data_IF_740717304508
#
_entry.id   IF_740717304508
#
_cell.length_a   1.000
_cell.length_b   1.000
_cell.length_c   1.000
_cell.angle_alpha   90.00
_cell.angle_beta   90.00
_cell.angle_gamma   90.00
#
_symmetry.space_group_name_H-M   'P 1'
#
loop_
_entity.id
_entity.type
_entity.pdbx_description
1 polymer ?
#
# COMPACT_ATOMS: atom_id res chain seq x y z
N UNK A 1 15.65 17.30 -8.00
CA UNK A 1 15.38 17.38 -6.90
C UNK A 1 14.44 15.68 -6.31
N UNK A 2 14.80 15.92 -5.50
CA UNK A 2 13.47 14.35 -4.80
C UNK A 2 12.66 15.15 -3.71
N UNK A 3 11.49 14.80 -3.97
CA UNK A 3 10.29 15.02 -3.26
C UNK A 3 10.12 13.97 -2.45
N UNK A 4 9.70 13.75 -1.10
CA UNK A 4 9.63 12.41 -0.21
C UNK A 4 8.27 13.11 0.30
N UNK A 5 7.17 11.89 -0.09
CA UNK A 5 5.55 12.45 0.32
C UNK A 5 5.30 11.29 1.45
N UNK A 6 4.68 12.29 2.40
CA UNK A 6 4.78 11.36 3.72
C UNK A 6 3.11 12.23 3.88
N UNK A 7 2.04 11.14 4.33
CA UNK A 7 1.01 10.82 4.16
C UNK A 7 0.87 10.40 5.52
N UNK A 8 0.08 11.17 6.59
CA UNK A 8 -0.23 10.91 8.17
C UNK A 8 -1.62 11.32 7.89
N UNK A 9 -2.03 10.46 9.02
CA UNK A 9 -3.33 10.73 10.08
C UNK A 9 -3.26 10.10 11.45
N UNK A 10 -3.14 10.77 12.65
CA UNK A 10 -3.30 10.43 14.02
C UNK A 10 -2.11 8.97 13.95
N UNK A 11 -1.01 9.96 13.98
CA UNK A 11 0.61 8.76 14.25
C UNK A 11 1.79 9.84 15.11
N UNK A 12 0.77 10.67 16.21
CA UNK A 12 2.05 11.28 17.08
C UNK A 12 2.94 10.48 17.11
N UNK A 13 2.78 9.23 17.91
CA UNK A 13 4.01 8.18 18.19
C UNK A 13 5.17 7.88 17.26
N UNK A 14 4.93 8.14 16.02
CA UNK A 14 5.25 7.83 14.73
C UNK A 14 6.04 8.36 13.85
N UNK A 15 5.28 9.88 13.64
CA UNK A 15 5.39 11.16 12.26
C UNK A 15 7.00 11.61 12.80
N UNK A 16 7.54 11.86 14.48
CA UNK A 16 8.76 12.32 14.05
C UNK A 16 10.29 11.47 13.84
N UNK A 17 9.65 10.06 14.00
CA UNK A 17 10.82 9.11 13.57
C UNK A 17 11.23 9.10 11.74
N UNK A 18 9.95 9.04 11.27
CA UNK A 18 9.60 8.92 10.13
C UNK A 18 10.42 10.44 9.39
N UNK A 19 10.07 11.73 9.40
CA UNK A 19 10.54 12.80 9.53
C UNK A 19 12.32 13.04 9.54
N UNK A 20 12.99 12.28 10.87
CA UNK A 20 14.07 12.31 11.51
C UNK A 20 14.84 11.41 10.17
N UNK A 21 14.15 10.38 9.82
CA UNK A 21 14.63 8.93 9.15
C UNK A 21 14.91 9.75 7.82
N UNK A 22 14.13 10.69 7.27
CA UNK A 22 14.48 11.24 5.87
C UNK A 22 15.39 12.33 5.89
N UNK A 23 15.29 13.25 7.13
CA UNK A 23 16.79 14.07 7.28
C UNK A 23 18.27 13.62 7.64
N UNK A 24 17.91 12.48 8.11
CA UNK A 24 19.48 11.57 7.78
C UNK A 24 19.70 10.79 6.36
N UNK A 25 19.21 11.24 5.69
CA UNK A 25 19.45 10.69 4.52
C UNK A 25 20.40 11.63 4.01
N UNK A 26 21.64 10.73 2.85
CA UNK A 26 23.14 11.09 2.60
C UNK A 26 22.37 11.34 0.91
N UNK A 27 22.05 12.13 0.64
CA UNK A 27 22.23 12.86 -0.89
C UNK A 27 22.32 13.61 -1.73
N UNK A 28 22.89 13.21 -3.06
CA UNK A 28 23.98 14.41 -3.36
C UNK A 28 22.56 15.25 -4.55
N UNK A 29 21.47 14.30 -5.02
CA UNK A 29 20.01 14.95 -5.20
C UNK A 29 19.32 15.98 -3.55
N UNK A 30 18.85 17.25 -3.98
CA UNK A 30 18.18 18.25 -3.34
C UNK A 30 16.69 17.10 -2.93
N UNK A 31 16.82 17.35 -1.17
CA UNK A 31 15.67 16.83 -0.70
C UNK A 31 14.77 17.77 -0.67
N UNK A 32 12.99 17.43 -0.63
CA UNK A 32 12.49 18.35 -0.26
C UNK A 32 11.37 17.45 0.36
N UNK A 33 10.36 17.44 1.90
CA UNK A 33 9.72 16.79 2.17
C UNK A 33 8.50 17.52 2.42
N UNK A 34 7.20 16.54 1.89
CA UNK A 34 6.01 17.34 1.92
C UNK A 34 5.26 15.70 2.62
N UNK A 35 4.64 16.70 3.92
CA UNK A 35 3.50 16.02 4.58
C UNK A 35 1.68 16.10 4.60
N UNK A 36 1.32 15.60 4.59
CA UNK A 36 0.01 16.03 4.44
C UNK A 36 -0.51 14.74 5.17
N UNK A 37 -0.88 16.07 6.43
CA UNK A 37 -1.93 16.10 7.35
C UNK A 37 -3.64 15.42 7.67
N UNK A 38 -3.88 14.30 7.30
CA UNK A 38 -5.17 14.46 6.92
C UNK A 38 -6.28 14.60 8.03
N UNK A 39 -6.11 16.20 8.72
CA UNK A 39 -6.90 16.35 10.14
C UNK A 39 -6.69 15.43 11.17
N UNK A 40 -5.79 15.08 11.60
CA UNK A 40 -5.28 14.40 12.55
C UNK A 40 -5.74 15.18 13.84
N UNK A 41 -6.28 14.57 14.93
CA UNK A 41 -7.23 14.84 16.07
C UNK A 41 -6.06 14.61 17.42
N UNK A 42 -5.55 13.79 17.60
CA UNK A 42 -3.97 13.60 18.16
C UNK A 42 -2.87 14.70 18.01
N UNK A 43 -1.87 14.77 18.78
CA UNK A 43 -0.39 15.58 18.45
C UNK A 43 0.41 15.46 17.25
N UNK A 44 -0.11 14.62 16.17
CA UNK A 44 0.45 14.45 14.44
C UNK A 44 0.62 15.94 14.52
N UNK A 45 -0.43 17.03 14.69
CA UNK A 45 -0.65 18.54 14.25
C UNK A 45 1.39 19.41 14.59
N UNK A 46 1.02 18.72 15.51
CA UNK A 46 2.00 19.74 17.25
C UNK A 46 3.68 19.26 16.75
N UNK A 47 3.64 17.92 16.79
CA UNK A 47 5.07 17.55 15.63
C UNK A 47 5.22 18.12 14.72
N UNK A 48 4.82 17.60 13.87
CA UNK A 48 4.93 18.04 12.06
C UNK A 48 5.21 20.08 11.82
N UNK A 49 4.30 20.49 13.09
CA UNK A 49 4.71 22.10 12.63
C UNK A 49 5.91 22.73 13.00
N UNK A 50 6.68 21.85 14.47
CA UNK A 50 7.39 21.64 15.16
C UNK A 50 8.98 21.42 14.13
N UNK A 51 8.63 20.66 13.41
CA UNK A 51 9.99 20.00 12.33
C UNK A 51 9.62 20.81 11.24
N UNK A 52 8.69 21.51 10.54
CA UNK A 52 8.37 22.06 9.41
C UNK A 52 9.11 23.65 10.07
N UNK A 53 8.98 24.21 11.19
CA UNK A 53 9.31 25.25 11.91
C UNK A 53 11.23 25.22 11.81
N UNK A 54 11.63 24.36 12.08
CA UNK A 54 12.73 24.20 12.33
C UNK A 54 13.40 23.73 11.33
N UNK A 55 12.97 23.39 9.77
CA UNK A 55 13.34 22.87 8.90
C UNK A 55 12.74 23.19 7.55
N UNK A 56 13.40 24.20 6.71
CA UNK A 56 12.49 25.08 5.94
C UNK A 56 12.10 23.87 4.35
N UNK A 57 12.65 22.81 4.03
CA UNK A 57 12.74 22.15 3.35
C UNK A 57 11.52 21.18 3.57
N UNK A 58 11.05 20.90 4.89
CA UNK A 58 9.81 20.45 4.70
C UNK A 58 8.90 21.38 4.34
N UNK A 59 7.25 20.96 3.82
CA UNK A 59 6.45 21.52 3.62
C UNK A 59 4.79 20.57 4.58
N UNK A 60 4.80 21.04 5.21
CA UNK A 60 3.26 20.51 5.81
C UNK A 60 2.42 21.08 5.53
N UNK A 61 1.25 20.23 5.07
CA UNK A 61 -0.33 20.77 4.79
C UNK A 61 -1.15 20.01 5.52
N UNK A 62 -1.82 20.61 6.51
CA UNK A 62 -3.39 19.75 6.84
C UNK A 62 -4.11 20.38 6.77
N UNK A 63 -5.04 19.13 6.54
CA UNK A 63 -6.40 19.16 6.18
C UNK A 63 -7.11 19.96 6.99
N UNK A 64 -8.65 20.81 6.31
CA UNK A 64 -9.26 20.87 7.03
C UNK A 64 -10.13 20.11 7.87
N UNK A 65 -10.55 19.12 6.84
CA UNK A 65 -11.16 17.66 7.34
C UNK A 65 -10.58 16.79 6.83
N UNK A 66 -10.88 14.98 7.77
CA UNK A 66 -10.19 13.99 7.03
C UNK A 66 -10.91 13.78 5.53
N UNK A 67 -9.84 13.62 4.71
CA UNK A 67 -10.54 13.35 2.93
C UNK A 67 -9.97 11.58 2.64
N UNK A 68 -9.44 11.13 3.33
CA UNK A 68 -9.10 9.57 3.21
C UNK A 68 -7.52 9.89 2.52
N UNK A 69 -6.47 8.55 2.82
CA UNK A 69 -5.69 8.05 2.83
C UNK A 69 -5.19 9.08 0.97
N UNK A 70 -5.87 8.16 0.11
CA UNK A 70 -5.89 8.20 -1.31
C UNK A 70 -6.09 9.54 -1.47
N UNK A 71 -7.18 10.48 -1.37
CA UNK A 71 -7.20 11.81 -1.93
C UNK A 71 -6.22 12.79 -0.93
N UNK A 72 -5.70 12.46 -0.11
CA UNK A 72 -4.61 13.21 0.51
C UNK A 72 -3.43 13.34 0.42
N UNK A 73 -3.07 11.95 -0.46
CA UNK A 73 -1.37 11.79 -1.24
C UNK A 73 -1.88 12.26 -2.67
N UNK A 74 -2.80 12.51 -3.70
CA UNK A 74 -3.07 12.85 -4.08
C UNK A 74 -2.92 14.36 -4.47
N UNK A 75 -3.29 15.26 -3.63
CA UNK A 75 -3.13 16.50 -3.36
C UNK A 75 -1.44 16.87 -3.07
N UNK A 76 -1.25 15.72 -2.54
CA UNK A 76 0.25 15.97 -2.31
C UNK A 76 1.46 16.03 -3.69
N UNK A 77 0.82 14.88 -4.33
CA UNK A 77 1.36 14.88 -5.71
C UNK A 77 1.40 15.68 -6.39
N UNK A 78 -0.22 16.02 -6.69
CA UNK A 78 0.05 17.83 -7.02
C UNK A 78 0.53 18.83 -6.59
N UNK A 79 0.91 19.39 -5.84
CA UNK A 79 1.85 20.06 -5.25
C UNK A 79 3.51 19.89 -5.35
N UNK A 80 3.65 18.45 -5.17
CA UNK A 80 4.85 18.06 -6.07
C UNK A 80 5.54 18.30 -7.74
N UNK A 81 4.44 17.91 -8.30
CA UNK A 81 4.57 18.30 -9.73
C UNK A 81 4.40 19.63 -9.77
N UNK A 82 3.79 20.13 -9.45
CA UNK A 82 3.63 22.05 -9.40
C UNK A 82 5.24 22.37 -8.94
N UNK A 83 5.88 22.00 -8.13
CA UNK A 83 6.78 22.15 -7.87
C UNK A 83 7.74 21.80 -8.41
N UNK A 84 7.78 21.08 -9.42
CA UNK A 84 8.45 20.35 -10.44
C UNK A 84 10.15 19.66 -9.83
N UNK A 85 9.34 18.76 -9.08
CA UNK A 85 10.46 17.43 -8.36
C UNK A 85 10.33 16.24 -9.75
N UNK A 86 11.80 16.05 -9.71
CA UNK A 86 12.39 15.22 -10.57
C UNK A 86 11.74 13.78 -10.34
N UNK A 87 12.10 13.62 -9.05
CA UNK A 87 11.64 12.01 -8.38
C UNK A 87 10.54 12.12 -7.05
N UNK A 88 10.68 11.71 -7.39
CA UNK A 88 9.15 10.72 -5.67
C UNK A 88 9.49 9.88 -4.97
N UNK A 89 10.21 9.86 -3.54
CA UNK A 89 10.04 9.06 -2.82
C UNK A 89 8.50 8.51 -1.83
N UNK A 90 8.35 7.38 -1.66
CA UNK A 90 6.91 7.40 -0.64
C UNK A 90 7.34 6.57 1.21
N UNK A 91 7.08 7.05 1.61
CA UNK A 91 7.57 6.99 3.48
C UNK A 91 5.57 7.53 4.22
N UNK A 92 5.11 6.35 4.66
CA UNK A 92 3.70 6.63 5.62
C UNK A 92 4.55 7.01 7.15
N UNK A 93 3.53 7.97 7.17
CA UNK A 93 3.98 8.97 8.78
C UNK A 93 4.23 7.53 9.69
N UNK A 94 3.50 6.38 9.75
CA UNK A 94 3.94 5.35 10.72
C UNK A 94 4.94 4.46 10.88
N UNK A 95 5.68 4.66 9.46
CA UNK A 95 7.34 3.95 9.54
C UNK A 95 8.15 4.34 9.23
N UNK A 96 9.63 3.88 8.80
CA UNK A 96 10.97 4.68 8.89
C UNK A 96 12.09 4.09 8.24
N UNK A 97 12.94 5.40 7.25
CA UNK A 97 14.30 4.69 6.76
C UNK A 97 14.74 3.89 7.84
N UNK A 98 15.90 2.75 7.39
CA UNK A 98 16.89 2.59 8.27
C UNK A 98 18.53 2.33 7.41
N UNK A 99 18.23 2.98 6.09
CA UNK A 99 19.67 3.04 5.61
C UNK A 99 19.62 4.82 4.84
N UNK A 100 20.89 5.00 5.85
CA UNK A 100 20.86 6.88 4.91
C UNK A 100 20.95 6.67 3.50
N UNK A 101 21.95 6.07 3.00
CA UNK A 101 22.58 6.14 1.50
C UNK A 101 21.29 5.76 0.55
N UNK A 102 20.08 5.39 1.12
CA UNK A 102 19.13 4.65 0.29
C UNK A 102 17.89 5.51 -0.92
N UNK A 103 18.15 6.89 -0.43
CA UNK A 103 18.22 7.81 -1.82
C UNK A 103 18.68 7.90 -2.78
N UNK A 104 20.48 7.66 -2.43
CA UNK A 104 21.31 7.81 -3.07
C UNK A 104 21.28 6.41 -4.45
N UNK A 105 21.28 5.48 -3.53
CA UNK A 105 21.86 4.22 -4.54
C UNK A 105 20.34 4.32 -5.42
N UNK A 106 18.99 4.45 -4.76
CA UNK A 106 18.21 4.68 -5.79
C UNK A 106 17.96 5.84 -6.78
N UNK A 107 18.43 6.90 -6.83
CA UNK A 107 18.49 7.95 -7.73
C UNK A 107 19.67 7.40 -8.83
N UNK A 108 21.03 7.24 -8.31
CA UNK A 108 22.03 6.39 -9.33
C UNK A 108 21.40 5.30 -10.08
N UNK A 109 20.53 4.67 -9.30
CA UNK A 109 20.48 3.34 -10.43
C UNK A 109 19.36 3.98 -11.78
N UNK A 110 18.30 4.99 -10.80
CA UNK A 110 17.33 5.66 -11.85
C UNK A 110 18.00 6.27 -12.73
N UNK A 111 19.35 7.29 -12.83
CA UNK A 111 20.05 7.94 -13.61
C UNK A 111 20.83 7.09 -14.49
N UNK A 112 21.86 6.20 -13.92
CA UNK A 112 22.03 5.01 -15.00
C UNK A 112 21.06 4.14 -16.05
N UNK A 113 19.86 3.74 -15.48
CA UNK A 113 19.03 3.07 -16.43
C UNK A 113 17.79 4.39 -16.86
N UNK A 114 17.72 4.68 -17.82
CA UNK A 114 16.77 5.87 -18.27
C UNK A 114 15.29 5.11 -18.91
N UNK A 115 15.76 3.62 -18.97
CA UNK A 115 14.41 2.79 -18.95
C UNK A 115 13.53 2.48 -17.76
N UNK A 116 14.10 3.05 -16.84
CA UNK A 116 13.32 2.61 -15.64
C UNK A 116 12.83 3.71 -14.93
N UNK A 117 11.40 3.64 -14.83
CA UNK A 117 10.58 4.44 -14.11
C UNK A 117 10.38 4.72 -12.63
N UNK A 118 10.39 3.34 -12.20
CA UNK A 118 10.67 3.62 -10.86
C UNK A 118 11.61 2.25 -9.89
N UNK A 119 11.98 2.09 -8.86
CA UNK A 119 12.85 0.84 -8.07
C UNK A 119 12.26 0.73 -6.27
N UNK A 120 12.32 0.17 -6.09
CA UNK A 120 12.00 -0.52 -4.87
C UNK A 120 13.11 -1.17 -4.07
N UNK A 121 12.85 -1.59 -2.87
CA UNK A 121 14.44 -1.59 -2.01
C UNK A 121 13.84 -2.87 -1.37
N UNK A 122 14.57 -3.73 -0.63
CA UNK A 122 13.90 -4.80 0.43
C UNK A 122 13.72 -3.70 2.00
N UNK A 123 13.00 -4.35 2.59
CA UNK A 123 12.56 -3.69 3.88
C UNK A 123 12.25 -4.76 4.83
N UNK A 124 11.97 -4.30 6.37
CA UNK A 124 11.99 -5.42 7.47
C UNK A 124 10.51 -5.03 7.70
N UNK A 125 9.97 -6.00 8.34
CA UNK A 125 8.56 -5.53 9.14
C UNK A 125 9.34 -5.71 10.87
N UNK A 126 8.36 -4.71 11.33
CA UNK A 126 8.84 -4.52 12.75
C UNK A 126 7.53 -4.86 13.30
N UNK A 127 6.89 -6.07 13.96
CA UNK A 127 6.26 -6.47 15.00
C UNK A 127 5.99 -6.68 16.25
N UNK A 128 5.67 -5.55 17.22
CA UNK A 128 6.47 -5.69 18.53
C UNK A 128 7.92 -4.72 18.42
N UNK A 129 8.41 -5.90 19.06
CA UNK A 129 10.04 -6.06 19.66
C UNK A 129 10.66 -7.09 18.20
N UNK A 130 9.87 -7.61 16.95
CA UNK A 130 10.83 -8.67 16.27
C UNK A 130 10.55 -7.53 15.36
N UNK A 131 12.05 -8.10 14.50
CA UNK A 131 12.39 -7.74 12.82
C UNK A 131 12.82 -8.67 12.11
N UNK A 132 11.95 -8.95 11.01
CA UNK A 132 11.64 -9.90 10.33
C UNK A 132 11.91 -8.97 8.88
N UNK A 133 12.73 -9.48 8.26
CA UNK A 133 13.05 -9.11 6.97
C UNK A 133 12.01 -9.88 5.95
N UNK A 134 11.71 -8.68 4.49
CA UNK A 134 10.90 -9.41 3.46
C UNK A 134 11.68 -10.03 2.78
N UNK A 135 11.12 -10.93 2.45
CA UNK A 135 11.46 -12.34 1.67
C UNK A 135 11.42 -11.48 -0.02
N UNK A 136 12.20 -12.08 -0.38
CA UNK A 136 13.23 -11.20 -1.80
C UNK A 136 11.68 -12.06 -2.67
N UNK A 137 11.05 -10.61 -3.18
CA UNK A 137 9.84 -10.82 -4.20
C UNK A 137 10.32 -9.84 -5.24
N UNK A 138 11.32 -10.44 -6.29
CA UNK A 138 10.83 -9.80 -7.53
C UNK A 138 9.34 -9.08 -7.56
N UNK A 139 9.36 -8.04 -7.75
CA UNK A 139 7.84 -7.12 -7.66
C UNK A 139 7.04 -7.61 -8.51
N UNK A 140 6.15 -8.80 -8.48
CA UNK A 140 5.07 -9.67 -8.96
C UNK A 140 3.71 -8.84 -8.38
N UNK A 141 3.70 -7.83 -9.44
CA UNK A 141 2.30 -7.27 -9.92
C UNK A 141 1.06 -8.30 -9.26
N UNK A 142 0.39 -8.64 -9.06
CA UNK A 142 -0.79 -9.63 -8.63
C UNK A 142 -1.69 -9.16 -8.10
N UNK A 143 -3.03 -9.99 -7.82
CA UNK A 143 -4.10 -10.26 -7.15
C UNK A 143 -4.20 -9.72 -5.65
N UNK A 144 -2.81 -10.64 -5.19
CA UNK A 144 -2.37 -10.33 -3.75
C UNK A 144 -1.36 -9.33 -3.05
N UNK A 145 -0.73 -9.16 -3.94
CA UNK A 145 0.47 -7.99 -3.42
C UNK A 145 0.74 -6.83 -4.51
N UNK A 146 1.75 -5.50 -4.44
CA UNK A 146 2.46 -4.99 -5.61
C UNK A 146 3.89 -5.48 -5.46
N UNK A 147 4.16 -6.59 -4.63
CA UNK A 147 5.17 -7.42 -4.22
C UNK A 147 5.76 -6.48 -3.09
N UNK A 148 5.85 -5.39 -2.97
CA UNK A 148 6.74 -4.25 -2.34
C UNK A 148 5.93 -3.89 -1.32
N UNK A 149 7.05 -3.07 -0.10
CA UNK A 149 6.35 -2.02 0.77
C UNK A 149 6.81 -0.77 0.22
N UNK A 150 5.55 0.28 0.31
CA UNK A 150 5.42 1.54 -0.39
C UNK A 150 6.47 2.52 0.12
N UNK A 151 6.66 2.33 1.29
CA UNK A 151 8.12 2.96 1.74
C UNK A 151 9.61 2.86 1.07
N UNK A 152 9.37 1.74 0.70
CA UNK A 152 10.54 1.26 -0.24
C UNK A 152 10.72 2.06 -1.34
N UNK A 153 9.71 2.51 -2.27
CA UNK A 153 9.67 2.97 -3.10
C UNK A 153 10.23 4.71 -3.51
N UNK A 154 10.80 4.50 -4.79
CA UNK A 154 11.29 6.06 -5.30
C UNK A 154 11.15 5.87 -7.11
N UNK A 155 10.47 6.74 -7.75
CA UNK A 155 9.56 7.08 -9.01
C UNK A 155 10.04 7.97 -9.63
N UNK A 156 9.99 8.18 -10.67
CA UNK A 156 10.03 9.52 -11.83
C UNK A 156 8.92 10.59 -11.73
N UNK A 157 8.37 11.36 -11.38
CA UNK A 157 7.31 12.07 -11.49
C UNK A 157 6.70 12.53 -12.59
N UNK A 158 7.34 11.81 -13.71
CA UNK A 158 7.62 11.70 -14.71
C UNK A 158 6.06 10.80 -15.29
N UNK A 159 5.80 9.74 -14.33
CA UNK A 159 4.98 9.00 -14.67
C UNK A 159 3.78 9.16 -14.00
N UNK A 160 3.33 10.68 -13.12
CA UNK A 160 2.38 11.00 -12.92
C UNK A 160 2.06 11.83 -13.82
N UNK A 161 0.67 11.73 -14.52
CA UNK A 161 0.12 12.86 -15.35
C UNK A 161 -1.26 13.70 -14.10
N UNK A 162 -1.79 14.82 -14.46
CA UNK A 162 -3.02 15.54 -14.13
C UNK A 162 -4.30 14.27 -14.39
N UNK A 163 -3.92 13.72 -15.59
CA UNK A 163 -5.17 13.20 -15.88
C UNK A 163 -5.21 11.55 -15.17
N UNK A 164 -3.92 10.93 -14.91
CA UNK A 164 -4.19 9.96 -14.13
C UNK A 164 -4.33 9.95 -12.89
N UNK A 165 -4.05 11.17 -12.24
CA UNK A 165 -4.34 11.47 -10.94
C UNK A 165 -6.00 11.88 -10.80
N UNK A 166 -6.41 12.34 -11.52
CA UNK A 166 -7.92 12.74 -11.68
C UNK A 166 -8.88 11.27 -11.90
N UNK A 167 -8.25 10.38 -12.28
CA UNK A 167 -8.97 9.54 -13.04
C UNK A 167 -9.08 8.35 -11.83
N UNK A 168 -7.76 8.07 -11.44
CA UNK A 168 -7.56 7.61 -9.83
C UNK A 168 -8.88 8.18 -8.64
N UNK A 169 -8.68 9.60 -8.55
CA UNK A 169 -9.24 10.14 -7.12
C UNK A 169 -10.66 9.91 -7.70
N UNK A 170 -11.71 9.64 -8.95
CA UNK A 170 -12.74 9.67 -9.20
C UNK A 170 -13.20 8.42 -9.05
N UNK A 171 -12.37 7.14 -8.46
CA UNK A 171 -12.54 6.04 -7.90
C UNK A 171 -12.82 6.34 -6.46
N UNK A 172 -12.26 6.90 -5.66
CA UNK A 172 -12.53 6.89 -3.95
C UNK A 172 -11.94 5.48 -3.75
N UNK A 173 -10.71 5.36 -4.26
CA UNK A 173 -9.86 3.89 -3.58
C UNK A 173 -9.44 3.78 -2.39
N UNK A 174 -9.64 3.25 -1.70
CA UNK A 174 -8.99 2.71 0.17
C UNK A 174 -7.92 3.30 0.08
N UNK A 175 -7.35 2.72 -0.87
CA UNK A 175 -5.44 3.28 -0.61
C UNK A 175 -4.82 3.39 -2.13
N UNK A 176 -4.00 4.21 -2.06
CA UNK A 176 -3.53 4.52 -3.68
C UNK A 176 -2.08 3.88 -4.31
N UNK A 177 -1.75 2.72 -3.81
CA UNK A 177 -0.48 2.24 -3.92
C UNK A 177 -0.74 1.06 -5.51
N UNK A 178 -1.67 0.23 -4.94
CA UNK A 178 -2.01 -0.83 -5.50
C UNK A 178 -2.61 -0.59 -7.09
N UNK A 179 -3.52 0.77 -7.37
CA UNK A 179 -3.54 1.23 -8.43
C UNK A 179 -2.47 2.03 -9.34
N UNK A 180 -2.32 2.50 -8.69
CA UNK A 180 -1.06 3.28 -8.82
C UNK A 180 0.25 2.45 -9.42
N UNK A 181 0.62 2.02 -8.63
CA UNK A 181 1.76 0.69 -9.34
C UNK A 181 1.39 -0.33 -10.26
N UNK A 182 -0.02 -0.55 -10.58
CA UNK A 182 -0.28 -1.49 -11.20
C UNK A 182 -0.30 -0.46 -12.51
N UNK A 183 -0.55 0.93 -12.59
CA UNK A 183 -0.37 1.80 -14.08
C UNK A 183 0.89 1.80 -14.04
N UNK A 184 2.18 2.08 -13.05
CA UNK A 184 3.25 2.11 -13.54
C UNK A 184 3.84 0.67 -14.26
N UNK A 185 3.26 -0.61 -13.84
CA UNK A 185 3.91 -1.71 -14.41
C UNK A 185 3.80 -1.97 -16.03
N UNK A 186 2.47 -1.08 -16.44
CA UNK A 186 1.87 -0.97 -17.71
C UNK A 186 2.71 -0.09 -18.43
N UNK A 187 3.37 1.21 -17.79
CA UNK A 187 3.94 1.91 -18.34
C UNK A 187 5.44 2.05 -19.01
N UNK A 188 5.95 1.64 -17.56
CA UNK A 188 7.75 1.34 -17.61
C UNK A 188 8.04 0.24 -16.90
N UNK A 189 9.70 -0.18 -17.22
CA UNK A 189 10.34 -0.80 -16.72
C UNK A 189 10.68 -0.59 -15.13
N UNK A 190 11.01 -1.80 -14.55
CA UNK A 190 11.12 -1.36 -12.93
C UNK A 190 12.50 -2.15 -12.62
N UNK A 191 13.36 -1.64 -11.13
CA UNK A 191 14.10 -2.62 -10.57
C UNK A 191 13.95 -2.89 -9.04
N UNK A 192 14.41 -3.82 -8.60
CA UNK A 192 14.62 -4.45 -7.34
C UNK A 192 15.87 -4.16 -7.21
N UNK A 193 16.58 -3.42 -5.85
CA UNK A 193 17.89 -3.43 -4.51
C UNK A 193 17.33 -4.23 -3.80
N UNK A 194 18.44 -5.18 -3.36
CA UNK A 194 18.31 -6.07 -2.22
C UNK A 194 19.22 -5.30 -0.99
N UNK A 195 19.21 -4.04 -0.62
CA UNK A 195 19.77 -3.39 0.30
C UNK A 195 18.18 -3.60 0.88
N UNK A 196 18.15 -3.66 2.17
CA UNK A 196 17.22 -3.03 3.29
C UNK A 196 17.30 -1.85 3.96
N UNK A 197 15.88 -1.26 3.34
CA UNK A 197 16.36 0.20 3.56
C UNK A 197 15.25 0.82 4.43
N UNK A 198 14.24 0.40 4.52
CA UNK A 198 12.86 0.51 4.94
C UNK A 198 12.32 -0.24 6.57
N UNK A 199 11.86 0.21 7.14
CA UNK A 199 11.45 -0.16 8.33
C UNK A 199 9.85 -0.29 8.19
N UNK A 200 8.93 -1.05 7.74
CA UNK A 200 7.49 -1.09 7.86
C UNK A 200 6.93 -1.74 9.31
N UNK A 201 6.00 -0.72 10.18
CA UNK A 201 5.44 -1.02 11.01
C UNK A 201 4.16 -2.16 11.08
N UNK A 202 4.47 -3.33 12.23
CA UNK A 202 2.52 -3.81 11.85
C UNK A 202 2.06 -3.53 13.09
N UNK A 203 0.68 -2.94 12.81
CA UNK A 203 0.38 -2.26 13.88
C UNK A 203 -1.14 -2.07 13.49
N UNK A 204 -2.13 -2.20 13.94
CA UNK A 204 -3.67 -1.88 13.45
C UNK A 204 -3.92 -0.58 12.98
N UNK A 205 -4.41 -0.65 11.67
CA UNK A 205 -4.34 0.45 10.92
C UNK A 205 -5.49 0.09 9.99
N UNK A 206 -6.01 0.97 9.02
CA UNK A 206 -6.69 0.57 7.87
C UNK A 206 -6.10 -0.39 6.72
N UNK A 207 -4.98 -0.71 6.58
CA UNK A 207 -4.56 -1.62 6.04
C UNK A 207 -4.57 -3.01 6.38
N UNK A 208 -4.90 -3.53 7.83
CA UNK A 208 -4.21 -4.40 8.66
C UNK A 208 -5.71 -4.44 10.04
N UNK A 209 -6.67 -4.59 9.36
CA UNK A 209 -8.11 -5.02 9.93
C UNK A 209 -7.58 -6.34 11.36
N UNK A 210 -8.58 -5.61 11.99
CA UNK A 210 -8.75 -7.05 12.81
C UNK A 210 -9.90 -8.44 13.14
N UNK A 211 -11.04 -7.49 12.18
CA UNK A 211 -12.27 -8.42 11.96
C UNK A 211 -12.54 -8.65 10.04
N UNK A 212 -13.27 -9.92 10.44
CA UNK A 212 -13.38 -10.91 8.76
C UNK A 212 -14.03 -10.25 8.25
N UNK A 213 -14.98 -9.17 8.70
CA UNK A 213 -15.74 -8.61 7.58
C UNK A 213 -15.02 -7.06 6.73
N UNK A 214 -13.91 -6.83 8.36
CA UNK A 214 -13.10 -5.81 7.80
C UNK A 214 -11.88 -6.51 6.29
N UNK A 215 -11.14 -7.31 6.89
CA UNK A 215 -10.69 -8.03 6.04
C UNK A 215 -11.28 -8.46 4.48
N UNK A 216 -12.34 -8.45 4.83
CA UNK A 216 -13.33 -9.34 3.28
C UNK A 216 -13.33 -7.71 2.46
N UNK A 217 -13.43 -6.68 3.05
CA UNK A 217 -14.02 -5.10 2.39
C UNK A 217 -12.52 -5.59 1.81
N UNK A 218 -11.43 -5.20 2.09
CA UNK A 218 -10.04 -4.84 1.67
C UNK A 218 -10.14 -6.07 0.22
N UNK A 219 -10.42 -7.24 0.83
CA UNK A 219 -10.49 -7.86 -0.50
C UNK A 219 -11.18 -7.21 -1.82
N UNK A 220 -12.26 -7.10 -1.56
CA UNK A 220 -13.26 -6.70 -2.46
C UNK A 220 -12.89 -5.01 -3.06
N UNK A 221 -12.16 -4.84 -2.58
CA UNK A 221 -11.68 -3.38 -3.06
C UNK A 221 -10.66 -3.73 -3.82
N UNK A 222 -9.64 -4.94 -3.91
CA UNK A 222 -8.55 -4.89 -4.00
C UNK A 222 -9.15 -5.60 -5.80
N UNK A 223 -10.04 -6.54 -5.67
CA UNK A 223 -10.38 -6.69 -6.87
C UNK A 223 -10.91 -5.76 -7.40
N UNK A 224 -11.60 -4.76 -6.88
CA UNK A 224 -12.20 -3.93 -7.67
C UNK A 224 -11.02 -2.36 -8.33
N UNK A 225 -10.03 -2.31 -7.83
CA UNK A 225 -9.38 -2.04 -7.74
C UNK A 225 -8.13 -2.84 -9.69
N UNK A 226 -8.23 -3.93 -9.52
CA UNK A 226 -7.67 -5.06 -10.28
C UNK A 226 -8.89 -4.63 -11.76
N UNK A 227 -10.02 -4.89 -11.06
CA UNK A 227 -11.17 -4.85 -12.31
C UNK A 227 -11.03 -2.98 -13.02
N UNK A 228 -10.63 -2.14 -12.45
CA UNK A 228 -10.22 -0.52 -13.05
C UNK A 228 -8.97 -0.66 -13.41
N UNK A 229 -8.40 -1.23 -13.60
CA UNK A 229 -6.76 -1.69 -14.21
C UNK A 229 -6.94 -2.55 -15.41
N UNK A 230 -8.30 -3.39 -15.25
CA UNK A 230 -8.03 -3.92 -16.69
C UNK A 230 -9.17 -2.98 -17.67
N UNK A 231 -9.79 -2.24 -17.21
CA UNK A 231 -10.38 -1.49 -17.92
C UNK A 231 -9.56 -0.32 -18.15
N UNK A 232 -8.57 0.26 -18.13
CA UNK A 232 -7.41 1.25 -18.14
C UNK A 232 -6.62 0.23 -19.35
N UNK A 233 -6.58 -0.82 -19.30
CA UNK A 233 -5.27 -1.21 -20.05
C UNK A 233 -6.05 -2.87 -20.50
N UNK A 234 -6.89 -3.04 -21.55
CA UNK A 234 -7.24 -4.33 -21.65
C UNK A 234 -6.71 -5.34 -21.91
N UNK A 235 -6.28 -6.48 -21.27
CA UNK A 235 -6.00 -7.72 -21.69
C UNK A 235 -4.31 -7.81 -21.39
N UNK A 236 -3.71 -6.36 -20.75
CA UNK A 236 -2.69 -6.05 -20.19
C UNK A 236 -2.23 -6.95 -18.69
N UNK A 237 -3.68 -6.99 -17.88
CA UNK A 237 -3.42 -6.44 -16.39
C UNK A 237 -3.93 -8.21 -16.09
N UNK A 238 -4.32 -9.40 -16.68
CA UNK A 238 -4.66 -10.68 -17.06
C UNK A 238 -5.90 -10.25 -15.67
N UNK A 239 -7.10 -9.20 -15.60
CA UNK A 239 -8.25 -9.69 -14.94
C UNK A 239 -9.17 -10.42 -15.27
N UNK A 240 -9.56 -11.71 -14.83
CA UNK A 240 -11.18 -12.16 -14.81
C UNK A 240 -12.15 -12.29 -13.99
N UNK A 241 -12.88 -11.82 -14.18
CA UNK A 241 -14.19 -11.85 -13.42
C UNK A 241 -14.82 -13.17 -12.79
N UNK A 242 -14.20 -13.90 -13.44
CA UNK A 242 -14.49 -15.34 -12.68
C UNK A 242 -13.25 -15.66 -11.63
N UNK A 243 -12.45 -15.42 -12.10
CA UNK A 243 -11.04 -15.62 -10.98
C UNK A 243 -11.29 -14.51 -10.10
N UNK A 244 -11.42 -13.27 -9.94
CA UNK A 244 -11.83 -12.46 -9.01
C UNK A 244 -13.07 -12.46 -8.03
N UNK A 245 -14.32 -13.44 -8.59
CA UNK A 245 -15.23 -14.35 -8.07
C UNK A 245 -14.89 -15.18 -7.09
N UNK A 246 -14.00 -16.38 -7.52
CA UNK A 246 -13.23 -17.73 -6.76
C UNK A 246 -12.65 -17.03 -5.70
N UNK A 247 -11.50 -16.14 -6.51
CA UNK A 247 -10.98 -15.70 -5.17
C UNK A 247 -11.76 -14.71 -3.92
N UNK A 248 -12.63 -13.94 -3.99
CA UNK A 248 -13.15 -13.69 -3.01
C UNK A 248 -13.91 -14.64 -2.53
N UNK A 249 -14.62 -15.76 -2.94
CA UNK A 249 -15.12 -16.76 -2.34
C UNK A 249 -13.92 -17.55 -1.44
N UNK A 250 -13.07 -17.88 -1.86
CA UNK A 250 -12.37 -18.73 -1.41
C UNK A 250 -11.69 -17.54 0.00
N UNK A 251 -11.65 -16.56 0.30
CA UNK A 251 -11.12 -15.59 0.75
C UNK A 251 -12.21 -15.48 2.25
N UNK A 252 -13.72 -15.20 1.80
CA UNK A 252 -14.26 -15.39 2.41
C UNK A 252 -14.92 -16.55 3.10
N UNK A 253 -14.45 -17.92 2.22
CA UNK A 253 -14.94 -19.41 3.43
C UNK A 253 -13.31 -19.13 4.39
N UNK A 254 -12.45 -18.63 4.27
CA UNK A 254 -10.79 -18.72 4.88
C UNK A 254 -11.44 -18.16 6.28
N UNK A 255 -11.76 -16.69 6.16
CA UNK A 255 -12.27 -16.02 6.88
C UNK A 255 -13.80 -16.38 7.92
N UNK A 256 -14.54 -16.93 7.54
CA UNK A 256 -15.51 -17.68 8.45
C UNK A 256 -14.74 -18.85 9.40
N UNK A 257 -14.08 -19.39 8.99
CA UNK A 257 -13.14 -20.71 9.53
C UNK A 257 -12.03 -20.09 10.37
N UNK A 258 -11.34 -18.84 10.06
CA UNK A 258 -10.50 -18.07 11.20
C UNK A 258 -11.24 -17.67 12.05
N UNK A 259 -11.76 -16.72 11.75
CA UNK A 259 -12.38 -15.49 12.69
C UNK A 259 -13.69 -16.39 13.07
N UNK A 260 -14.48 -17.82 12.79
CA UNK A 260 -16.02 -18.59 13.43
C UNK A 260 -16.73 -17.11 13.14
N UNK A 261 -16.61 -16.67 11.93
CA UNK A 261 -17.96 -15.23 11.73
C UNK A 261 -18.88 -16.42 11.15
N UNK A 262 -19.58 -16.95 11.28
CA UNK A 262 -20.70 -17.21 10.18
C UNK A 262 -21.58 -16.48 9.81
N UNK A 263 -22.13 -14.87 10.32
CA UNK A 263 -22.62 -13.89 9.09
C UNK A 263 -21.80 -13.60 7.50
N UNK A 264 -20.75 -13.97 7.45
CA UNK A 264 -20.29 -14.16 6.01
C UNK A 264 -21.13 -14.63 5.23
N UNK A 265 -21.51 -16.04 5.78
CA UNK A 265 -22.26 -16.72 4.54
C UNK A 265 -23.49 -16.33 4.25
N UNK A 266 -23.35 -16.49 2.75
CA UNK A 266 -24.03 -16.16 2.01
C UNK A 266 -25.14 -17.41 1.48
N UNK A 267 -26.16 -17.05 0.89
CA UNK A 267 -26.55 -17.79 0.28
C UNK A 267 -26.13 -18.69 -1.42
N UNK A 268 -25.67 -17.46 -2.36
CA UNK A 268 -25.11 -17.80 -3.44
C UNK A 268 -23.59 -18.67 -3.41
N UNK A 269 -23.52 -18.57 -1.89
CA UNK A 269 -21.95 -19.34 -1.39
C UNK A 269 -22.18 -20.88 -1.11
N UNK A 270 -23.62 -21.17 -0.93
CA UNK A 270 -24.07 -22.40 -0.60
C UNK A 270 -24.56 -23.01 -1.81
N UNK A 271 -25.08 -22.67 -3.02
CA UNK A 271 -25.81 -22.87 -4.36
C UNK A 271 -24.41 -23.11 -5.05
N UNK A 272 -24.02 -21.69 -5.65
CA UNK A 272 -23.37 -21.91 -7.65
C UNK A 272 -21.99 -21.82 -7.52
N UNK A 273 -21.34 -22.35 -6.31
CA UNK A 273 -19.95 -22.12 -6.02
C UNK A 273 -19.30 -23.93 -6.37
N UNK A 274 -18.04 -23.66 -7.60
CA UNK A 274 -17.61 -25.19 -7.59
C UNK A 274 -15.97 -24.74 -7.05
N UNK A 275 -15.79 -25.72 -6.01
CA UNK A 275 -14.66 -25.37 -5.32
C UNK A 275 -13.36 -25.98 -6.43
N UNK A 276 -12.44 -25.44 -6.51
CA UNK A 276 -11.08 -26.09 -7.09
C UNK A 276 -10.32 -27.38 -6.52
N UNK A 277 -10.07 -26.91 -5.07
CA UNK A 277 -9.53 -28.36 -4.24
C UNK A 277 -10.05 -28.70 -3.21
N UNK A 278 -9.94 -30.30 -2.99
CA UNK A 278 -10.23 -30.95 -2.06
C UNK A 278 -10.56 -30.23 -0.55
N UNK A 279 -9.36 -29.34 -0.30
CA UNK A 279 -9.59 -28.79 1.00
C UNK A 279 -10.62 -27.94 0.96
N UNK A 280 -11.12 -26.91 -0.19
CA UNK A 280 -12.54 -25.92 -0.25
C UNK A 280 -13.56 -26.41 -0.07
N UNK A 281 -13.64 -28.26 -1.13
CA UNK A 281 -14.68 -28.66 -1.01
C UNK A 281 -15.25 -29.68 0.65
N UNK A 282 -13.92 -29.50 1.26
CA UNK A 282 -14.49 -30.26 2.43
C UNK A 282 -14.95 -28.70 3.47
N UNK A 283 -14.25 -27.71 3.36
CA UNK A 283 -14.93 -26.46 3.99
C UNK A 283 -16.32 -26.03 3.54
N UNK A 284 -16.66 -26.48 2.23
CA UNK A 284 -18.30 -25.78 2.14
C UNK A 284 -18.97 -26.99 2.29
N UNK A 285 -18.81 -27.99 2.42
CA UNK A 285 -19.31 -29.01 3.03
C UNK A 285 -19.44 -28.63 4.85
N UNK A 286 -18.66 -28.06 5.15
CA UNK A 286 -18.81 -27.30 6.62
C UNK A 286 -19.49 -26.50 7.00
N UNK A 287 -19.66 -25.59 5.99
CA UNK A 287 -20.68 -24.59 6.04
C UNK A 287 -22.18 -25.02 5.85
N UNK A 288 -22.16 -26.00 5.20
CA UNK A 288 -23.47 -26.44 5.20
C UNK A 288 -24.03 -27.20 5.95
N UNK A 289 -23.27 -27.35 7.69
CA UNK A 289 -23.58 -28.26 8.28
C UNK A 289 -23.03 -28.55 9.30
N UNK A 290 -23.80 -27.51 10.63
CA UNK A 290 -22.78 -27.02 11.28
C UNK A 290 -22.08 -27.94 12.45
N UNK A 291 -22.35 -29.13 12.76
CA UNK A 291 -22.07 -30.07 13.43
C UNK A 291 -20.77 -30.64 12.84
N UNK A 292 -20.40 -30.88 11.59
CA UNK A 292 -19.56 -30.92 10.32
C UNK A 292 -18.39 -29.79 10.47
N UNK A 293 -19.50 -28.35 10.48
CA UNK A 293 -18.57 -26.84 10.92
C UNK A 293 -17.34 -27.06 11.86
N UNK A 294 -18.07 -27.47 13.02
CA UNK A 294 -17.42 -27.55 14.30
C UNK A 294 -16.55 -28.28 14.53
N UNK A 295 -16.50 -29.30 13.80
CA UNK A 295 -15.63 -30.53 13.38
C UNK A 295 -14.40 -30.28 12.76
N UNK A 296 -14.75 -29.53 11.76
CA UNK A 296 -13.36 -29.10 10.85
C UNK A 296 -12.57 -27.95 11.48
N UNK A 297 -13.26 -27.20 12.28
CA UNK A 297 -12.73 -25.78 12.62
C UNK A 297 -11.62 -26.15 13.59
N UNK A 298 -11.85 -27.59 14.09
CA UNK A 298 -10.35 -27.90 14.98
C UNK A 298 -9.20 -28.20 14.60
N UNK A 299 -9.42 -28.39 13.21
CA UNK A 299 -7.94 -28.93 12.32
C UNK A 299 -7.62 -28.53 11.41
N UNK A 300 -8.16 -26.81 11.30
CA UNK A 300 -7.98 -25.80 10.03
C UNK A 300 -7.50 -24.65 10.68
#
# INVERSE_FOLDING_TARGET
>A
MIAVCIATYNQEAYIGQAIESVQAQVCNVPIRIYIGDDASTDGTQTVCEQYAAENPRIVYVRRKSNMGLTDNTIDLYRRILADGCEYIAMLDGDDYWCDKDKLQAQTDHLKAHPEIGFVHTNGKTLSGANTLTFGQREGVYGLDSVGFANCTVLFRSSLLSAELLDRIEAQHFLWLDYPLYGVFYQQTKWAYLSQVTAVWRDHESVSQPKTASAILRLREERCRMWRWLDEQYPGKVGYSEEEANRYLYEQRVNLIYQFNDRSLITEAMLKDYHPLGWKQRIKKKGLKNIVFYTILRKFI
#
